data_IF_266337379211
#
_entry.id   IF_266337379211
#
_cell.length_a   1.000
_cell.length_b   1.000
_cell.length_c   1.000
_cell.angle_alpha   90.00
_cell.angle_beta   90.00
_cell.angle_gamma   90.00
#
_symmetry.space_group_name_H-M   'P 1'
#
loop_
_entity.id
_entity.type
_entity.pdbx_description
1 polymer ?
#
# COMPACT_ATOMS: atom_id res chain seq x y z
N UNK A 1 10.78 -12.68 -7.16
CA UNK A 1 8.83 -13.73 -7.14
C UNK A 1 7.77 -12.44 -6.08
N UNK A 2 6.88 -12.67 -6.95
CA UNK A 2 5.35 -12.13 -6.16
C UNK A 2 6.03 -12.94 -4.37
N UNK A 3 5.51 -11.60 -3.35
CA UNK A 3 5.32 -12.60 -2.37
C UNK A 3 4.54 -13.60 -1.92
N UNK A 4 3.30 -13.84 -2.81
CA UNK A 4 2.67 -14.46 -2.52
C UNK A 4 3.02 -16.11 -3.27
N UNK A 5 3.77 -16.12 -4.10
CA UNK A 5 4.39 -17.09 -4.57
C UNK A 5 3.72 -17.57 -6.37
N UNK A 6 2.39 -16.47 -6.03
CA UNK A 6 1.32 -16.81 -7.38
C UNK A 6 2.26 -16.63 -9.24
N UNK A 7 1.69 -16.87 -10.00
CA UNK A 7 1.96 -15.97 -11.51
C UNK A 7 2.27 -14.70 -11.48
N UNK A 8 3.10 -14.32 -11.73
CA UNK A 8 3.29 -12.26 -11.90
C UNK A 8 2.04 -11.60 -12.96
N UNK A 9 1.50 -11.18 -12.49
CA UNK A 9 0.46 -9.99 -12.92
C UNK A 9 0.43 -8.91 -12.81
N UNK A 10 -0.09 -7.89 -13.09
CA UNK A 10 -0.34 -6.70 -13.38
C UNK A 10 -1.00 -6.63 -11.29
N UNK A 11 0.16 -5.80 -10.49
CA UNK A 11 0.02 -6.02 -9.30
C UNK A 11 0.40 -7.18 -8.59
N UNK A 12 1.26 -8.48 -9.57
CA UNK A 12 1.57 -9.43 -8.61
C UNK A 12 3.16 -9.59 -9.12
N UNK A 13 3.82 -8.70 -8.33
CA UNK A 13 5.45 -8.91 -8.67
C UNK A 13 5.71 -7.15 -8.78
N UNK A 14 4.70 -6.42 -9.46
CA UNK A 14 4.94 -4.63 -9.39
C UNK A 14 3.90 -3.81 -8.11
N UNK A 15 4.57 -2.78 -7.67
CA UNK A 15 4.07 -2.47 -6.84
C UNK A 15 4.10 -0.76 -7.62
N UNK A 16 3.36 0.18 -6.79
CA UNK A 16 3.85 1.60 -7.17
C UNK A 16 3.65 1.76 -5.65
N UNK A 17 4.60 2.98 -5.51
CA UNK A 17 5.41 3.71 -4.36
C UNK A 17 4.86 5.13 -4.49
N UNK A 18 3.78 5.46 -3.79
CA UNK A 18 3.97 6.85 -3.35
C UNK A 18 3.94 7.84 -2.25
N UNK A 19 4.76 8.42 -2.17
CA UNK A 19 5.49 9.15 -1.18
C UNK A 19 4.04 10.25 -0.67
N UNK A 20 3.80 10.43 0.58
CA UNK A 20 2.76 11.02 1.24
C UNK A 20 3.34 12.15 2.32
N UNK A 21 3.00 12.91 2.79
CA UNK A 21 3.84 14.69 3.39
C UNK A 21 4.27 13.92 4.86
N UNK A 22 3.28 13.28 5.53
CA UNK A 22 3.43 12.55 6.77
C UNK A 22 1.93 11.23 7.23
N UNK A 23 2.57 11.09 7.88
CA UNK A 23 1.71 10.02 9.07
C UNK A 23 0.15 9.50 8.16
N UNK A 24 -0.03 10.64 9.23
CA UNK A 24 -1.47 11.16 8.63
C UNK A 24 -2.25 11.29 7.93
N UNK A 25 -1.13 11.74 6.27
CA UNK A 25 -1.65 11.72 5.24
C UNK A 25 -1.95 10.29 4.51
N UNK A 26 -0.54 9.19 5.60
CA UNK A 26 -1.03 7.81 4.42
C UNK A 26 -1.91 7.28 4.97
N UNK A 27 -2.22 7.65 6.65
CA UNK A 27 -3.79 7.21 7.13
C UNK A 27 -5.14 7.86 6.36
N UNK A 28 -5.10 8.83 5.82
CA UNK A 28 -6.02 9.64 4.94
C UNK A 28 -6.41 8.95 3.83
N UNK A 29 -5.40 8.49 3.32
CA UNK A 29 -5.07 7.79 1.88
C UNK A 29 -5.66 6.57 1.54
N UNK A 30 -5.56 5.82 2.93
CA UNK A 30 -5.68 4.43 2.90
C UNK A 30 -7.29 4.30 3.58
N UNK A 31 -7.88 4.72 4.19
CA UNK A 31 -9.07 5.20 4.76
C UNK A 31 -10.05 5.21 3.10
N UNK A 32 -9.13 6.56 2.69
CA UNK A 32 -10.15 6.81 1.28
C UNK A 32 -10.15 6.06 0.17
N UNK A 33 -9.12 5.28 0.48
CA UNK A 33 -8.61 4.07 -0.86
C UNK A 33 -10.01 3.19 -0.15
N UNK A 34 -9.99 2.34 0.92
CA UNK A 34 -10.60 1.43 1.31
C UNK A 34 -12.36 2.12 1.44
N UNK A 35 -12.64 3.12 1.44
CA UNK A 35 -13.87 3.39 0.90
C UNK A 35 -14.36 3.82 -0.46
N UNK A 36 -13.65 4.08 -0.91
CA UNK A 36 -13.65 3.60 -2.87
C UNK A 36 -13.85 2.13 -3.31
N UNK A 37 -13.63 1.27 -2.69
CA UNK A 37 -13.50 -0.14 -2.58
C UNK A 37 -12.24 -0.62 -3.30
N UNK A 38 -11.40 -0.35 -2.36
CA UNK A 38 -9.64 -0.73 -2.41
C UNK A 38 -9.84 -1.85 -1.82
N UNK A 39 -9.17 -3.34 -1.55
CA UNK A 39 -8.94 -4.29 -1.03
C UNK A 39 -7.74 -4.29 0.08
N UNK A 40 -7.83 -3.85 1.64
CA UNK A 40 -6.54 -3.65 2.17
C UNK A 40 -5.32 -5.13 1.95
N UNK A 41 -4.48 -4.54 1.94
CA UNK A 41 -3.36 -5.68 1.94
C UNK A 41 -1.87 -5.26 3.16
N UNK A 42 -2.60 -4.45 4.21
CA UNK A 42 -1.57 -4.00 4.97
C UNK A 42 -2.38 -2.66 5.51
N UNK A 43 -2.67 -2.50 6.78
CA UNK A 43 -2.95 -1.52 7.52
C UNK A 43 -1.81 -0.16 7.69
N UNK A 44 -1.93 0.86 8.06
CA UNK A 44 -0.94 1.77 8.68
C UNK A 44 -0.18 1.63 9.40
N UNK A 45 0.80 1.57 9.54
CA UNK A 45 1.84 1.64 10.48
C UNK A 45 3.48 1.56 10.00
N UNK A 46 4.16 1.65 11.29
CA UNK A 46 5.80 1.67 11.32
C UNK A 46 6.32 0.01 10.77
N UNK A 47 6.98 0.07 9.40
CA UNK A 47 7.49 -1.13 8.92
C UNK A 47 8.53 -1.81 9.82
N UNK A 48 9.63 -1.48 10.31
CA UNK A 48 10.30 -1.68 11.35
C UNK A 48 10.85 -0.26 12.64
N UNK A 49 11.48 -0.28 13.14
CA UNK A 49 11.93 0.77 13.84
C UNK A 49 12.74 1.66 13.27
N UNK A 50 12.43 2.73 13.22
CA UNK A 50 13.13 4.17 12.62
C UNK A 50 13.16 3.38 11.36
N UNK A 51 12.32 2.96 10.64
CA UNK A 51 11.66 2.58 9.27
C UNK A 51 10.23 3.65 9.25
N UNK A 52 10.17 3.89 7.58
CA UNK A 52 8.58 4.30 6.80
C UNK A 52 7.79 4.05 7.75
N UNK A 53 6.79 5.08 8.01
CA UNK A 53 5.29 4.42 7.98
C UNK A 53 4.83 4.14 6.70
N UNK A 54 3.71 3.49 6.55
CA UNK A 54 3.23 2.82 5.04
C UNK A 54 2.11 2.53 5.59
N UNK A 55 1.36 2.06 4.24
CA UNK A 55 0.36 1.31 4.40
C UNK A 55 -0.27 0.63 2.42
N UNK A 56 -0.54 -0.29 2.75
CA UNK A 56 -0.62 -1.19 1.16
C UNK A 56 -2.34 -1.42 0.71
N UNK A 57 -2.63 -1.35 0.16
CA UNK A 57 -3.80 -1.66 -0.49
C UNK A 57 -3.41 -2.45 -1.87
N UNK A 58 -4.82 -3.22 -2.52
CA UNK A 58 -5.01 -2.93 -4.16
C UNK A 58 -5.90 -1.87 -4.59
N UNK A 59 -6.00 -1.53 -5.32
CA UNK A 59 -6.99 -0.78 -6.16
C UNK A 59 -7.80 -1.64 -7.15
N UNK A 60 -9.15 -0.79 -7.56
CA UNK A 60 -10.04 -1.77 -8.27
C UNK A 60 -9.19 -2.32 -9.75
N UNK A 61 -8.23 -1.91 -10.11
CA UNK A 61 -7.52 -2.47 -11.22
C UNK A 61 -6.85 -4.10 -10.69
N UNK A 62 -6.52 -4.23 -9.01
CA UNK A 62 -5.51 -5.21 -8.38
C UNK A 62 -4.39 -4.80 -8.50
N UNK A 63 -3.81 -3.60 -9.23
CA UNK A 63 -2.43 -3.27 -8.96
C UNK A 63 -2.23 -3.06 -6.99
N UNK A 64 -1.16 -3.57 -6.83
CA UNK A 64 -0.04 -3.07 -5.47
C UNK A 64 -0.20 -1.72 -5.26
N UNK A 65 -0.74 -0.77 -4.45
CA UNK A 65 -0.12 0.51 -4.13
C UNK A 65 0.42 0.64 -3.08
N UNK A 66 1.74 1.40 -2.34
CA UNK A 66 2.35 1.66 -1.09
C UNK A 66 2.35 2.91 -0.87
N UNK A 67 1.73 3.09 0.08
CA UNK A 67 1.36 4.92 0.07
C UNK A 67 2.38 5.25 1.51
N UNK A 68 3.63 5.63 1.49
CA UNK A 68 4.52 5.84 2.91
C UNK A 68 4.76 7.41 3.02
N UNK A 69 5.57 7.32 4.10
CA UNK A 69 5.92 8.97 4.80
C UNK A 69 7.46 8.65 5.58
N UNK A 70 8.16 9.22 5.95
CA UNK A 70 9.15 9.11 6.28
C UNK A 70 9.85 10.77 7.02
#
# INVERSE_FOLDING_TARGET
MPFNSESASFGNGTMVALKAENEKEVDRIYCMALSLGAMSKGEPGHRAPGAFYGAYFRDLDGNKVAIFAR
#
